data_IF_149441134380
#
_entry.id   IF_149441134380
#
_cell.length_a   1.000
_cell.length_b   1.000
_cell.length_c   1.000
_cell.angle_alpha   90.00
_cell.angle_beta   90.00
_cell.angle_gamma   90.00
#
_symmetry.space_group_name_H-M   'P 1'
#
loop_
_entity.id
_entity.type
_entity.pdbx_description
1 polymer ?
#
# COMPACT_ATOMS: atom_id res chain seq x y z
N UNK A 1 -10.04 -0.04 -16.05
CA UNK A 1 -9.01 -0.87 -15.88
C UNK A 1 -8.95 -1.36 -17.11
N UNK A 2 -8.89 -1.79 -18.44
CA UNK A 2 -8.53 -1.86 -19.75
C UNK A 2 -8.15 -0.77 -20.79
N UNK A 3 -9.10 0.91 -20.16
CA UNK A 3 -8.21 1.65 -21.15
C UNK A 3 -7.29 2.32 -20.07
N UNK A 4 -7.02 2.02 -18.81
CA UNK A 4 -6.02 2.56 -18.04
C UNK A 4 -4.69 1.74 -18.50
N UNK A 5 -4.62 0.25 -19.00
CA UNK A 5 -3.70 -0.59 -19.59
C UNK A 5 -3.09 -0.22 -20.84
N UNK A 6 -4.60 0.21 -21.89
CA UNK A 6 -3.78 1.19 -22.84
C UNK A 6 -3.21 2.20 -22.82
N UNK A 7 -3.59 3.21 -22.46
CA UNK A 7 -2.59 4.66 -22.08
C UNK A 7 -1.49 3.85 -21.67
N UNK A 8 -1.21 2.87 -20.58
CA UNK A 8 0.05 2.64 -19.90
C UNK A 8 0.76 2.03 -21.14
N UNK A 9 0.59 1.18 -22.04
CA UNK A 9 1.26 0.42 -22.96
C UNK A 9 1.59 1.00 -24.14
N UNK A 10 0.62 1.76 -24.62
CA UNK A 10 1.46 2.43 -25.61
C UNK A 10 1.70 3.95 -25.49
N UNK A 11 1.02 4.80 -24.26
CA UNK A 11 1.97 6.27 -23.92
C UNK A 11 3.09 5.77 -22.38
N UNK A 12 2.75 5.08 -21.90
CA UNK A 12 3.73 5.52 -20.82
C UNK A 12 5.24 4.68 -20.97
N UNK A 13 4.78 3.62 -21.30
CA UNK A 13 5.98 2.42 -21.95
C UNK A 13 6.84 2.68 -22.94
N UNK A 14 6.69 3.85 -24.11
CA UNK A 14 7.76 4.14 -24.81
C UNK A 14 8.93 5.56 -24.38
N UNK A 15 7.37 6.38 -23.48
CA UNK A 15 7.95 7.40 -22.71
C UNK A 15 9.06 7.11 -21.40
N UNK A 16 8.87 6.31 -21.00
CA UNK A 16 9.85 5.74 -19.95
C UNK A 16 11.22 4.98 -20.77
N UNK A 17 11.02 4.60 -22.09
CA UNK A 17 12.26 3.83 -22.76
C UNK A 17 12.79 5.16 -23.19
N UNK A 18 12.70 6.09 -23.88
CA UNK A 18 13.30 7.71 -24.04
C UNK A 18 13.80 8.06 -23.17
N UNK A 19 13.06 8.17 -21.95
CA UNK A 19 13.80 8.90 -20.66
C UNK A 19 15.11 7.82 -20.08
N UNK A 20 14.97 6.67 -20.44
CA UNK A 20 16.08 5.81 -20.23
C UNK A 20 17.13 5.72 -21.14
N UNK A 21 17.34 6.23 -22.20
CA UNK A 21 18.36 6.51 -23.00
C UNK A 21 18.88 7.66 -22.86
N UNK A 22 18.13 8.43 -22.45
CA UNK A 22 18.43 10.32 -21.72
C UNK A 22 19.17 10.24 -20.60
N UNK A 23 19.37 8.93 -19.70
CA UNK A 23 19.39 9.08 -18.40
C UNK A 23 21.14 8.25 -18.08
N UNK A 24 21.81 8.96 -17.88
CA UNK A 24 23.65 8.46 -17.68
C UNK A 24 23.37 8.12 -16.24
N UNK A 25 22.71 7.77 -15.51
CA UNK A 25 22.96 7.06 -14.51
C UNK A 25 22.89 5.83 -14.48
N UNK A 26 24.63 5.42 -13.88
CA UNK A 26 24.68 3.95 -14.38
C UNK A 26 24.20 3.26 -13.07
N UNK A 27 22.96 2.64 -13.60
CA UNK A 27 21.74 2.01 -12.63
C UNK A 27 22.29 0.56 -11.91
N UNK A 28 23.29 0.80 -10.53
CA UNK A 28 23.62 -0.24 -9.74
C UNK A 28 22.63 -1.43 -9.44
N UNK A 29 21.44 -1.67 -9.93
CA UNK A 29 20.54 -2.32 -9.22
C UNK A 29 20.66 -3.76 -9.80
N UNK A 30 21.39 -3.81 -11.39
CA UNK A 30 21.18 -4.93 -12.02
C UNK A 30 21.93 -5.70 -11.51
N UNK A 31 22.84 -5.44 -10.54
CA UNK A 31 23.69 -6.42 -10.03
C UNK A 31 23.26 -7.71 -9.02
N UNK A 32 23.17 -9.01 -9.68
CA UNK A 32 22.53 -9.88 -9.15
C UNK A 32 23.07 -9.98 -7.74
N UNK A 33 21.79 -10.64 -6.96
CA UNK A 33 22.02 -10.62 -5.64
C UNK A 33 23.07 -11.35 -5.30
N UNK A 34 24.17 -11.60 -4.82
CA UNK A 34 25.27 -12.85 -4.28
C UNK A 34 24.77 -14.09 -4.42
N UNK A 35 24.64 -14.82 -4.88
CA UNK A 35 24.16 -16.35 -5.07
C UNK A 35 24.83 -17.11 -4.44
N UNK A 36 24.23 -17.20 -2.99
CA UNK A 36 24.20 -17.81 -1.55
C UNK A 36 24.02 -19.39 -1.79
N UNK A 37 24.61 -20.41 -2.04
CA UNK A 37 25.17 -21.62 -2.55
C UNK A 37 23.67 -22.52 -2.08
N UNK A 38 22.83 -22.32 -0.65
CA UNK A 38 22.23 -23.10 -0.40
C UNK A 38 20.61 -22.15 -0.09
N UNK A 39 20.19 -21.42 -1.20
CA UNK A 39 18.93 -20.47 -1.27
C UNK A 39 18.24 -21.01 -1.13
N UNK A 40 17.98 -21.99 -2.31
CA UNK A 40 16.63 -22.69 -2.58
C UNK A 40 16.24 -23.64 -1.62
N UNK A 41 17.24 -23.78 -1.04
CA UNK A 41 16.78 -25.10 0.16
C UNK A 41 16.31 -24.31 1.85
N UNK A 42 17.12 -23.15 1.68
CA UNK A 42 17.39 -22.73 3.33
C UNK A 42 15.30 -21.79 2.73
N UNK A 43 15.12 -21.45 1.98
CA UNK A 43 13.63 -20.74 1.22
C UNK A 43 12.44 -21.70 1.53
N UNK A 44 12.81 -23.35 0.84
CA UNK A 44 12.00 -23.91 1.11
C UNK A 44 12.00 -24.82 2.44
N UNK A 45 12.60 -24.97 2.92
CA UNK A 45 12.72 -25.53 4.84
C UNK A 45 11.21 -24.07 5.50
N UNK A 46 12.23 -23.05 5.22
CA UNK A 46 11.31 -21.95 5.54
C UNK A 46 9.79 -22.03 5.31
N UNK A 47 9.68 -22.51 4.00
CA UNK A 47 8.11 -22.39 3.68
C UNK A 47 7.65 -23.56 4.10
N UNK A 48 8.11 -25.02 4.21
CA UNK A 48 7.46 -25.76 4.98
C UNK A 48 7.19 -25.73 6.72
N UNK A 49 7.94 -25.26 7.04
CA UNK A 49 7.67 -24.83 8.19
C UNK A 49 6.31 -24.15 8.72
N UNK A 50 6.92 -23.01 7.91
CA UNK A 50 5.18 -22.01 7.96
C UNK A 50 3.90 -22.32 7.62
N UNK A 51 3.97 -23.64 6.33
CA UNK A 51 3.22 -24.76 5.98
C UNK A 51 2.56 -25.67 7.54
N UNK A 52 3.43 -25.70 7.61
CA UNK A 52 3.56 -26.60 8.98
C UNK A 52 2.93 -26.11 10.50
N UNK A 53 3.23 -24.66 10.32
CA UNK A 53 2.46 -24.20 11.61
C UNK A 53 1.43 -24.04 11.45
N UNK A 54 1.13 -23.20 9.95
CA UNK A 54 -0.22 -22.87 9.65
C UNK A 54 -1.43 -24.06 9.73
N UNK A 55 -1.02 -25.63 9.81
CA UNK A 55 -1.95 -26.77 9.71
C UNK A 55 -1.86 -26.86 10.96
N UNK A 56 -1.03 -26.86 12.18
CA UNK A 56 -1.46 -26.87 13.26
C UNK A 56 -2.32 -25.99 13.80
N UNK A 57 -2.22 -25.09 13.61
CA UNK A 57 -2.86 -23.33 13.96
C UNK A 57 -4.41 -24.12 13.43
N UNK A 58 -4.69 -24.97 11.93
CA UNK A 58 -5.79 -25.43 11.70
C UNK A 58 -7.09 -26.53 12.85
N UNK A 59 -6.07 -27.10 13.18
CA UNK A 59 -6.72 -28.50 13.91
C UNK A 59 -7.16 -27.77 15.48
N UNK A 60 -8.35 -27.86 15.60
CA UNK A 60 -8.71 -28.91 16.66
C UNK A 60 -10.18 -28.53 16.85
N UNK A 61 -10.90 -27.29 17.10
CA UNK A 61 -11.95 -26.84 17.66
C UNK A 61 -12.42 -25.92 16.57
N UNK A 62 -13.82 -26.16 15.78
CA UNK A 62 -14.59 -25.32 14.85
C UNK A 62 -14.46 -24.64 13.76
N UNK A 63 -14.47 -25.55 12.41
CA UNK A 63 -14.57 -25.30 11.24
C UNK A 63 -15.99 -23.62 11.09
N UNK A 64 -15.48 -22.73 11.73
CA UNK A 64 -16.30 -21.46 11.80
C UNK A 64 -15.59 -20.68 10.92
N UNK A 65 -16.20 -20.16 9.80
CA UNK A 65 -15.02 -19.54 9.20
C UNK A 65 -14.73 -18.24 9.30
N UNK A 66 -15.89 -17.34 10.82
CA UNK A 66 -15.79 -16.57 11.07
C UNK A 66 -14.06 -16.36 12.49
N UNK A 67 -14.34 -17.72 12.63
CA UNK A 67 -13.33 -18.23 13.99
C UNK A 67 -11.80 -18.55 13.14
N UNK A 68 -12.09 -18.50 11.90
CA UNK A 68 -10.85 -19.13 10.89
C UNK A 68 -10.26 -17.62 10.74
N UNK A 69 -11.17 -16.90 10.43
CA UNK A 69 -10.42 -15.95 9.82
C UNK A 69 -10.03 -14.84 11.00
N UNK A 70 -10.50 -14.52 12.21
CA UNK A 70 -9.84 -13.71 13.26
C UNK A 70 -8.74 -14.47 13.83
N UNK A 71 -8.62 -15.59 13.56
CA UNK A 71 -7.05 -16.71 13.78
C UNK A 71 -6.27 -16.68 13.03
N UNK A 72 -6.54 -16.46 11.41
CA UNK A 72 -5.81 -15.93 10.20
C UNK A 72 -5.56 -14.49 10.32
N UNK A 73 -5.82 -13.49 10.68
CA UNK A 73 -5.43 -12.23 10.58
C UNK A 73 -4.82 -12.07 11.96
N UNK A 74 -4.98 -12.67 13.43
CA UNK A 74 -3.96 -12.72 14.28
C UNK A 74 -2.53 -13.01 14.12
N UNK A 75 -2.63 -14.26 13.04
CA UNK A 75 -1.05 -15.00 12.45
C UNK A 75 -0.23 -14.10 11.68
N UNK A 76 -1.34 -12.81 10.69
CA UNK A 76 -0.89 -12.62 10.08
C UNK A 76 0.05 -11.68 10.73
N UNK A 77 -0.45 -10.85 11.54
CA UNK A 77 -0.25 -9.58 12.37
C UNK A 77 1.00 -9.79 13.18
N UNK A 78 1.30 -10.91 13.77
CA UNK A 78 2.08 -11.38 14.40
C UNK A 78 3.29 -11.77 13.49
N UNK A 79 3.34 -12.45 12.44
CA UNK A 79 4.58 -12.56 11.68
C UNK A 79 4.64 -11.37 10.79
N UNK A 80 4.01 -10.01 10.87
CA UNK A 80 4.42 -9.04 10.83
C UNK A 80 5.15 -8.19 11.87
N UNK A 81 4.86 -8.52 13.14
CA UNK A 81 5.29 -7.74 14.18
C UNK A 81 6.94 -8.02 14.57
N UNK A 82 6.66 -9.37 14.15
CA UNK A 82 8.24 -10.24 14.60
C UNK A 82 8.99 -9.92 13.83
N UNK A 83 9.00 -9.61 11.50
CA UNK A 83 9.29 -9.24 10.42
C UNK A 83 10.07 -7.92 11.16
N UNK A 84 9.72 -6.78 11.54
CA UNK A 84 9.65 -5.34 11.72
C UNK A 84 10.87 -5.81 13.43
N UNK A 85 10.16 -6.14 14.33
CA UNK A 85 11.39 -6.76 15.41
C UNK A 85 12.85 -7.13 14.99
N UNK A 86 12.52 -8.45 14.22
CA UNK A 86 13.95 -8.69 13.63
C UNK A 86 14.62 -7.42 13.08
N UNK A 87 14.01 -6.48 12.14
CA UNK A 87 14.69 -5.54 11.66
C UNK A 87 15.24 -4.53 11.86
N UNK A 88 14.82 -4.31 13.28
CA UNK A 88 15.18 -3.07 14.09
C UNK A 88 15.93 -3.86 15.29
N UNK A 89 16.55 -4.75 15.81
CA UNK A 89 17.33 -5.22 16.60
C UNK A 89 18.39 -5.99 16.12
N UNK A 90 18.38 -6.66 14.51
CA UNK A 90 19.31 -7.35 13.94
C UNK A 90 20.27 -6.35 12.70
N UNK A 91 19.27 -5.40 12.61
CA UNK A 91 19.86 -4.74 11.17
C UNK A 91 20.32 -3.00 12.17
N UNK A 92 21.70 -2.87 11.94
CA UNK A 92 21.63 -1.50 12.27
C UNK A 92 21.75 -0.77 10.56
N UNK A 93 20.54 0.06 11.53
CA UNK A 93 19.36 1.35 10.52
C UNK A 93 20.32 2.36 10.36
N UNK A 94 20.81 2.67 9.02
CA UNK A 94 21.18 3.56 8.66
C UNK A 94 19.61 4.87 8.77
N UNK A 95 20.65 6.03 8.39
CA UNK A 95 19.21 6.82 8.20
C UNK A 95 18.62 7.10 6.86
N UNK A 96 18.79 5.72 5.71
CA UNK A 96 17.72 5.80 4.68
C UNK A 96 17.02 4.78 5.32
N UNK A 97 17.44 3.62 5.56
CA UNK A 97 16.61 2.89 6.58
C UNK A 97 15.18 2.78 7.14
N UNK A 98 15.80 4.03 8.28
CA UNK A 98 14.86 4.86 8.84
C UNK A 98 13.81 5.06 8.16
N UNK A 99 14.34 6.22 7.25
CA UNK A 99 13.03 7.03 6.66
C UNK A 99 12.55 5.90 5.84
N UNK A 100 13.27 4.61 5.21
CA UNK A 100 11.87 3.73 4.83
C UNK A 100 10.73 2.89 5.73
N UNK A 101 11.07 2.84 6.76
CA UNK A 101 10.39 2.49 7.62
C UNK A 101 9.21 3.64 7.98
N UNK A 102 9.52 4.66 8.59
CA UNK A 102 8.54 5.82 8.94
C UNK A 102 7.76 5.89 7.23
N UNK A 103 8.13 5.68 6.42
CA UNK A 103 6.85 6.15 5.05
C UNK A 103 6.42 4.47 4.94
N UNK A 104 6.87 3.41 5.31
CA UNK A 104 6.08 2.43 5.46
C UNK A 104 5.40 2.27 6.39
N UNK A 105 5.62 2.47 7.46
CA UNK A 105 4.61 2.80 8.54
C UNK A 105 3.05 3.94 8.43
N UNK A 106 3.50 4.80 7.63
CA UNK A 106 2.84 6.11 6.97
C UNK A 106 1.66 5.29 5.77
N UNK A 107 2.35 4.50 5.15
CA UNK A 107 1.46 4.17 4.01
C UNK A 107 0.59 3.01 4.47
N UNK A 108 0.76 2.02 5.31
CA UNK A 108 0.60 1.04 5.92
C UNK A 108 -0.43 1.32 6.98
N UNK A 109 -0.73 2.61 7.71
CA UNK A 109 -1.39 3.25 8.63
C UNK A 109 -2.26 4.04 7.61
N UNK A 110 -2.36 4.67 7.00
CA UNK A 110 -3.03 5.58 6.01
C UNK A 110 -3.83 4.21 4.85
N UNK A 111 -3.31 3.03 4.27
CA UNK A 111 -3.76 2.23 3.73
C UNK A 111 -4.83 1.31 4.77
N UNK A 112 -4.43 1.08 6.03
CA UNK A 112 -5.53 0.46 7.27
C UNK A 112 -6.83 1.70 7.31
N UNK A 113 -6.55 3.06 7.50
CA UNK A 113 -7.09 3.85 7.75
C UNK A 113 -8.69 3.97 6.79
N UNK A 114 -8.47 3.57 5.51
CA UNK A 114 -9.18 3.53 4.42
C UNK A 114 -9.92 2.18 3.92
N UNK A 115 -9.25 1.34 4.59
CA UNK A 115 -9.67 -0.17 4.22
C UNK A 115 -10.63 -0.62 5.27
N UNK A 116 -10.69 0.56 6.59
CA UNK A 116 -11.88 0.16 7.84
C UNK A 116 -13.20 -0.02 7.45
N UNK A 117 -13.66 -0.79 6.48
CA UNK A 117 -15.01 -1.58 7.00
C UNK A 117 -16.20 -0.45 6.39
N UNK A 118 -16.27 -0.90 4.98
CA UNK A 118 -17.71 -0.02 4.28
C UNK A 118 -18.62 -0.56 4.74
N UNK A 119 -18.74 -1.91 5.32
CA UNK A 119 -19.68 -2.11 6.43
C UNK A 119 -20.16 -1.35 7.78
N UNK A 120 -19.79 -0.66 8.00
CA UNK A 120 -19.47 0.20 8.96
C UNK A 120 -20.08 1.57 9.10
N UNK A 121 -19.42 1.89 7.63
CA UNK A 121 -20.37 3.23 7.00
C UNK A 121 -21.79 2.49 6.68
N UNK A 122 -21.98 1.42 5.90
CA UNK A 122 -23.28 1.39 5.81
C UNK A 122 -24.42 1.39 7.17
N UNK A 123 -23.70 0.82 7.90
CA UNK A 123 -24.48 0.63 9.75
C UNK A 123 -24.90 1.85 9.92
N UNK A 124 -24.24 2.63 9.75
CA UNK A 124 -23.80 3.98 10.37
C UNK A 124 -24.63 5.17 9.57
N UNK A 125 -25.39 4.60 8.00
CA UNK A 125 -25.69 5.37 7.28
C UNK A 125 -27.29 5.12 7.52
N UNK A 126 -27.15 3.56 7.88
CA UNK A 126 -28.35 3.01 8.16
C UNK A 126 -29.68 3.29 9.76
N UNK A 127 -28.55 3.64 10.39
CA UNK A 127 -28.96 3.94 11.53
C UNK A 127 -29.19 5.21 12.12
N UNK A 128 -28.00 5.97 11.70
CA UNK A 128 -28.04 7.41 12.47
C UNK A 128 -28.58 8.68 11.39
N UNK A 129 -28.85 8.08 9.99
CA UNK A 129 -28.81 9.22 8.69
C UNK A 129 -30.63 9.16 8.39
N UNK A 130 -31.11 9.84 8.09
CA UNK A 130 -32.28 10.09 7.56
C UNK A 130 -32.28 9.62 6.34
N UNK A 131 -32.97 8.92 5.68
CA UNK A 131 -32.30 8.61 4.16
C UNK A 131 -33.52 8.91 3.40
N UNK A 132 -34.98 9.10 3.95
CA UNK A 132 -36.21 9.43 3.55
C UNK A 132 -36.04 10.43 2.87
N UNK A 133 -36.25 11.00 1.34
CA UNK A 133 -36.17 12.28 0.81
C UNK A 133 -37.28 11.78 0.31
N UNK A 134 -38.65 12.90 0.33
CA UNK A 134 -39.25 12.87 -0.41
C UNK A 134 -40.20 11.32 -0.25
N UNK A 135 -40.82 10.93 -1.73
CA UNK A 135 -41.26 9.28 -0.87
C UNK A 135 -39.82 8.06 -1.29
N UNK A 136 -38.54 8.72 -1.36
CA UNK A 136 -37.33 7.75 -1.85
C UNK A 136 -36.29 7.46 -0.54
N UNK A 137 -36.58 6.27 -0.67
CA UNK A 137 -35.31 5.89 0.61
C UNK A 137 -34.00 5.42 -0.23
N UNK A 138 -32.90 6.51 0.21
CA UNK A 138 -31.61 6.23 -0.33
C UNK A 138 -30.77 4.92 0.23
N UNK A 139 -30.65 4.11 -0.87
CA UNK A 139 -29.82 3.15 -0.73
C UNK A 139 -28.56 3.48 0.52
N UNK A 140 -27.96 2.74 1.53
CA UNK A 140 -26.83 2.52 2.21
C UNK A 140 -26.08 2.57 0.96
N UNK A 141 -25.60 1.44 0.34
CA UNK A 141 -24.41 1.37 -0.45
C UNK A 141 -24.15 2.40 -1.26
N UNK A 142 -25.15 3.80 -1.53
CA UNK A 142 -24.49 5.12 -2.15
C UNK A 142 -23.64 5.50 -1.56
N UNK A 143 -23.67 5.41 -0.12
CA UNK A 143 -22.53 6.16 1.20
C UNK A 143 -21.54 5.88 0.22
N UNK A 144 -20.76 4.69 -0.06
CA UNK A 144 -19.72 4.21 -0.31
C UNK A 144 -19.01 4.58 -1.26
N UNK A 145 -19.91 5.42 -2.45
CA UNK A 145 -19.57 6.32 -3.59
C UNK A 145 -19.05 7.16 -2.89
N UNK A 146 -18.81 7.88 -2.16
CA UNK A 146 -18.51 9.41 -1.57
C UNK A 146 -16.86 9.29 -1.51
N UNK A 147 -16.42 8.08 -1.15
CA UNK A 147 -15.09 7.97 -1.66
C UNK A 147 -13.97 8.24 -2.83
N UNK A 148 -14.48 7.79 -3.76
CA UNK A 148 -14.36 7.42 -5.57
C UNK A 148 -14.75 9.48 -5.70
N UNK A 149 -15.88 9.55 -5.16
CA UNK A 149 -16.32 11.41 -5.83
C UNK A 149 -15.24 12.28 -5.36
N UNK A 150 -14.92 11.98 -4.08
CA UNK A 150 -13.85 12.84 -3.39
C UNK A 150 -12.80 13.13 -4.36
N UNK A 151 -12.11 11.62 -4.41
CA UNK A 151 -10.55 11.71 -4.94
C UNK A 151 -10.86 12.24 -6.10
N UNK A 152 -12.23 12.26 -7.32
CA UNK A 152 -12.08 12.85 -8.49
C UNK A 152 -12.18 14.43 -8.48
N UNK A 153 -12.73 14.86 -7.58
CA UNK A 153 -12.88 16.22 -7.09
C UNK A 153 -11.89 16.54 -6.93
N UNK A 154 -11.21 16.01 -5.13
CA UNK A 154 -9.81 16.28 -4.80
C UNK A 154 -8.72 16.38 -5.42
N UNK A 155 -8.34 15.05 -6.34
CA UNK A 155 -6.97 15.17 -6.99
C UNK A 155 -7.11 16.32 -8.23
N UNK A 156 -8.16 16.92 -8.91
CA UNK A 156 -6.99 17.98 -9.57
C UNK A 156 -6.75 19.17 -8.79
N UNK A 157 -7.68 19.48 -7.76
CA UNK A 157 -7.50 20.35 -7.25
C UNK A 157 -5.90 19.97 -6.18
N UNK A 158 -6.08 19.39 -5.58
CA UNK A 158 -4.34 19.05 -5.56
C UNK A 158 -3.50 19.32 -6.35
N UNK A 159 -3.63 18.83 -7.52
CA UNK A 159 -2.57 18.89 -8.41
C UNK A 159 -2.27 20.15 -8.83
N UNK A 160 -3.13 20.90 -9.01
CA UNK A 160 -3.12 22.43 -8.92
C UNK A 160 -2.25 23.18 -7.66
N UNK A 161 -2.56 23.06 -7.16
CA UNK A 161 -1.89 23.20 -5.18
C UNK A 161 -0.50 22.77 -5.43
N UNK A 162 0.08 21.11 -5.86
CA UNK A 162 1.12 21.28 -6.08
C UNK A 162 1.73 21.96 -6.86
N UNK A 163 1.41 22.42 -8.09
CA UNK A 163 1.84 22.99 -9.65
C UNK A 163 2.37 24.27 -8.86
N UNK A 164 0.88 25.19 -7.91
CA UNK A 164 1.47 26.51 -7.38
C UNK A 164 2.51 26.18 -6.39
N UNK A 165 2.69 25.06 -5.36
CA UNK A 165 3.76 25.60 -4.54
C UNK A 165 5.11 25.03 -4.96
N UNK A 166 5.32 24.48 -6.40
CA UNK A 166 6.42 24.24 -6.73
C UNK A 166 6.93 25.22 -7.41
N UNK A 167 6.43 26.17 -8.06
CA UNK A 167 6.42 27.94 -8.60
C UNK A 167 7.46 28.97 -7.45
N UNK A 168 6.64 28.50 -6.31
CA UNK A 168 6.83 29.30 -5.22
C UNK A 168 8.52 28.76 -4.36
N UNK A 169 8.36 27.65 -4.83
CA UNK A 169 9.88 26.59 -4.20
C UNK A 169 11.06 27.11 -5.07
N UNK A 170 10.48 27.01 -6.40
CA UNK A 170 12.01 27.61 -7.02
C UNK A 170 12.39 28.99 -7.45
N UNK A 171 11.60 29.50 -7.31
CA UNK A 171 11.74 31.04 -6.35
C UNK A 171 12.53 31.49 -5.35
N UNK A 172 12.74 30.47 -4.26
CA UNK A 172 13.38 30.38 -3.29
C UNK A 172 14.54 29.60 -3.13
N UNK A 173 15.07 28.98 -4.13
CA UNK A 173 15.98 28.07 -3.94
C UNK A 173 16.63 27.62 -5.62
N UNK A 174 17.07 29.46 -6.31
CA UNK A 174 17.76 28.81 -7.73
C UNK A 174 18.24 27.91 -7.95
N UNK A 175 18.16 26.56 -8.59
CA UNK A 175 19.58 25.64 -9.03
C UNK A 175 21.12 26.29 -8.97
N UNK A 176 21.26 27.19 -9.06
CA UNK A 176 22.75 28.05 -8.63
C UNK A 176 23.40 27.36 -7.40
N UNK A 177 22.72 27.21 -6.43
CA UNK A 177 23.29 27.44 -4.92
C UNK A 177 23.45 25.65 -4.74
N UNK A 178 23.19 24.86 -5.73
CA UNK A 178 23.12 23.64 -5.29
C UNK A 178 23.96 22.89 -6.25
N UNK A 179 24.79 23.75 -7.40
CA UNK A 179 26.00 22.22 -8.04
C UNK A 179 27.05 23.28 -7.40
#
# INVERSE_FOLDING_TARGET
MLISLLILYFKAAPELEEFHKNCTLKQNWEQPFKKVKNLTLILSISLLSIIGFFLMFINLADINPIILSRKLLIVILLCLVIYFIYLFVFKALNKRETILIVLFFAVTFFGVLLNKNPTAYNLFAQDFTNRNIFDWKIPTNWFQSFNPIFIIILAPIASYIWIFLEKKIYIFLPLENLL
#
